data_IF_427414652420
#
_entry.id   IF_427414652420
#
_cell.length_a   1.000
_cell.length_b   1.000
_cell.length_c   1.000
_cell.angle_alpha   90.00
_cell.angle_beta   90.00
_cell.angle_gamma   90.00
#
_symmetry.space_group_name_H-M   'P 1'
#
loop_
_entity.id
_entity.type
_entity.pdbx_description
1 polymer ?
#
# COMPACT_ATOMS: atom_id res chain seq x y z
N UNK A 1 -2.83 14.08 5.26
CA UNK A 1 -3.83 13.27 4.51
C UNK A 1 -3.49 12.94 3.04
N UNK A 2 -2.91 11.93 2.78
CA UNK A 2 -2.29 11.37 1.10
C UNK A 2 -3.59 10.38 0.65
N UNK A 3 -2.90 9.82 -0.74
CA UNK A 3 -3.72 8.75 -1.70
C UNK A 3 -4.07 7.64 -0.49
N UNK A 4 -5.03 6.94 -0.44
CA UNK A 4 -4.91 5.43 -0.17
C UNK A 4 -4.03 4.75 -1.25
N UNK A 5 -3.25 3.69 -0.60
CA UNK A 5 -2.92 2.71 -1.93
C UNK A 5 -3.48 1.53 -1.21
N UNK A 6 -3.58 0.48 -2.69
CA UNK A 6 -4.88 -0.56 -3.13
C UNK A 6 -3.76 -1.27 -4.22
N UNK A 7 -4.51 -3.01 -4.26
CA UNK A 7 -3.85 -3.29 -5.47
C UNK A 7 -3.57 -3.12 -7.01
N UNK A 8 -2.52 -2.98 -6.78
CA UNK A 8 -2.35 -2.51 -8.81
C UNK A 8 -1.89 -0.91 -8.60
N UNK A 9 -1.44 -0.44 -7.44
CA UNK A 9 -1.09 0.32 -7.08
C UNK A 9 0.49 0.61 -7.15
N UNK A 10 1.19 1.34 -8.38
CA UNK A 10 2.73 1.23 -8.67
C UNK A 10 3.61 1.76 -7.20
N UNK A 11 4.62 0.91 -7.22
CA UNK A 11 5.90 1.43 -6.38
C UNK A 11 7.16 2.14 -7.84
N UNK A 12 8.01 2.76 -6.43
CA UNK A 12 9.24 3.15 -7.67
C UNK A 12 10.03 1.75 -8.09
N UNK A 13 9.76 0.54 -7.72
CA UNK A 13 10.69 -0.59 -8.19
C UNK A 13 9.69 -1.64 -8.63
N UNK A 14 8.00 -1.57 -8.63
CA UNK A 14 7.49 -2.49 -8.75
C UNK A 14 5.71 -1.83 -8.65
N UNK A 15 4.48 -2.97 -8.16
CA UNK A 15 3.57 -3.02 -8.26
C UNK A 15 3.18 -3.60 -6.92
N UNK A 16 2.19 -3.12 -5.99
CA UNK A 16 1.27 -3.94 -5.46
C UNK A 16 0.69 -5.32 -5.90
N UNK A 17 0.71 -6.52 -4.78
CA UNK A 17 0.07 -7.25 -5.27
C UNK A 17 -0.88 -8.00 -4.76
N UNK A 18 -1.02 -7.50 -3.68
CA UNK A 18 -1.76 -7.96 -2.75
C UNK A 18 -2.43 -6.94 -1.15
N UNK A 19 -3.63 -7.49 -0.65
CA UNK A 19 -4.46 -6.27 -0.12
C UNK A 19 -5.42 -7.00 0.57
N UNK A 20 -6.72 -6.18 1.21
CA UNK A 20 -7.54 -6.56 2.36
C UNK A 20 -8.28 -7.51 1.80
N UNK A 21 -8.53 -8.33 2.24
CA UNK A 21 -9.63 -9.27 1.98
C UNK A 21 -11.15 -9.21 2.13
N UNK A 22 -11.10 -7.64 2.78
CA UNK A 22 -12.53 -7.78 3.29
C UNK A 22 -12.79 -5.89 3.20
N UNK A 23 -11.89 -5.31 2.93
CA UNK A 23 -11.57 -3.94 2.97
C UNK A 23 -11.21 -3.42 1.34
N UNK A 24 -11.91 -2.40 0.56
CA UNK A 24 -12.66 -2.10 -0.77
C UNK A 24 -12.25 -0.90 -0.69
N UNK A 25 -11.30 -0.24 -1.68
CA UNK A 25 -11.40 1.08 -2.01
C UNK A 25 -11.32 1.46 -3.39
N UNK A 26 -12.72 1.80 -3.88
CA UNK A 26 -12.94 2.07 -5.12
C UNK A 26 -13.35 0.58 -5.87
N UNK A 27 -13.16 -0.02 -5.08
CA UNK A 27 -13.54 -1.61 -5.85
C UNK A 27 -12.35 -2.73 -5.78
N UNK A 28 -11.95 -2.04 -5.89
CA UNK A 28 -9.83 -2.48 -5.47
C UNK A 28 -9.50 -2.67 -4.18
N UNK A 29 -9.24 -4.01 -3.90
CA UNK A 29 -8.55 -3.94 -1.73
C UNK A 29 -7.42 -3.74 -1.47
N UNK A 30 -7.55 -2.83 -0.60
CA UNK A 30 -6.92 -1.50 0.13
C UNK A 30 -5.31 -2.81 0.86
N UNK A 31 -4.51 -1.52 0.23
CA UNK A 31 -2.82 -2.10 1.01
C UNK A 31 -2.73 -1.81 2.38
N UNK A 32 -2.05 -2.42 2.77
CA UNK A 32 -1.56 -2.29 3.95
C UNK A 32 -0.68 -2.87 4.54
N UNK A 33 0.23 -1.95 5.86
CA UNK A 33 1.54 -2.27 6.24
C UNK A 33 1.78 -4.06 6.39
N UNK A 34 2.83 -4.60 6.51
CA UNK A 34 3.09 -6.10 7.05
C UNK A 34 2.20 -6.83 6.68
N UNK A 35 1.19 -6.42 5.30
CA UNK A 35 0.18 -7.98 5.22
C UNK A 35 0.03 -7.73 3.78
N UNK A 36 0.29 -6.78 3.22
CA UNK A 36 0.47 -6.29 1.42
C UNK A 36 1.80 -6.97 1.07
N UNK A 37 2.04 -7.08 0.00
CA UNK A 37 3.06 -7.58 -0.86
C UNK A 37 3.36 -6.69 -2.48
N UNK A 38 4.54 -6.49 -2.43
CA UNK A 38 4.74 -5.69 -3.78
C UNK A 38 5.52 -6.21 -4.63
N UNK A 39 5.50 -6.26 -6.01
CA UNK A 39 6.38 -6.95 -7.19
C UNK A 39 7.82 -6.22 -7.06
N UNK A 40 9.04 -6.27 -6.90
CA UNK A 40 10.19 -5.87 -7.21
C UNK A 40 10.98 -5.94 -8.01
N UNK A 41 11.75 -4.65 -8.92
CA UNK A 41 12.96 -5.26 -9.81
C UNK A 41 14.17 -5.81 -9.52
N UNK A 42 14.34 -5.23 -8.17
CA UNK A 42 15.48 -6.18 -7.90
C UNK A 42 15.54 -6.71 -6.94
N UNK A 43 14.67 -7.41 -5.68
CA UNK A 43 14.52 -8.69 -4.83
C UNK A 43 13.49 -9.34 -5.11
N UNK A 44 12.44 -9.33 -6.71
CA UNK A 44 11.75 -10.00 -7.23
C UNK A 44 10.11 -9.65 -6.06
N UNK A 45 9.81 -10.04 -4.84
CA UNK A 45 8.90 -9.51 -4.28
C UNK A 45 9.55 -9.46 -2.83
N UNK A 46 8.33 -8.29 -2.53
CA UNK A 46 8.97 -7.52 -1.29
C UNK A 46 7.41 -7.36 -0.05
N UNK A 47 7.38 -6.98 0.89
CA UNK A 47 6.35 -6.72 1.69
C UNK A 47 6.37 -5.01 1.72
N UNK A 48 5.18 -4.40 1.68
CA UNK A 48 4.43 -3.18 2.47
C UNK A 48 5.27 -3.02 3.89
N UNK A 49 6.27 -2.34 3.82
CA UNK A 49 6.72 -1.67 5.54
C UNK A 49 6.12 -0.50 6.53
N UNK A 50 5.85 0.40 5.55
CA UNK A 50 5.52 1.38 6.22
C UNK A 50 3.87 2.13 6.25
N UNK A 51 3.21 2.31 6.82
CA UNK A 51 2.01 2.93 6.61
C UNK A 51 1.33 3.88 7.73
N UNK A 52 0.12 4.22 7.56
CA UNK A 52 -0.27 4.92 8.52
C UNK A 52 -0.06 4.67 9.89
N UNK A 53 0.16 5.97 10.59
CA UNK A 53 -0.05 5.35 12.49
C UNK A 53 -1.45 5.61 13.42
N UNK A 54 -2.47 6.44 12.60
CA UNK A 54 -3.55 6.22 13.13
C UNK A 54 -4.52 5.63 12.28
N UNK A 55 -4.44 4.92 10.96
CA UNK A 55 -5.19 4.09 10.48
C UNK A 55 -4.91 3.14 9.98
N UNK A 56 -5.87 2.08 10.36
CA UNK A 56 -5.30 0.80 10.42
C UNK A 56 -6.46 -0.13 9.50
N UNK A 57 -6.25 -0.81 8.73
CA UNK A 57 -6.70 -1.85 7.92
C UNK A 57 -6.22 -3.34 8.35
N UNK A 58 -7.30 -4.05 8.99
CA UNK A 58 -7.43 -5.41 9.49
C UNK A 58 -6.47 -5.39 10.85
N UNK A 59 -6.53 -4.45 11.29
CA UNK A 59 -5.88 -4.45 12.15
C UNK A 59 -4.00 -3.73 12.44
N UNK A 60 -3.91 -3.74 11.07
CA UNK A 60 -2.39 -3.14 10.33
C UNK A 60 -2.18 -1.68 10.17
N UNK A 61 -1.25 -1.07 10.11
CA UNK A 61 -1.24 0.37 9.45
C UNK A 61 -1.48 0.49 7.96
N UNK A 62 -2.66 1.27 7.19
CA UNK A 62 -3.16 1.58 6.23
C UNK A 62 -1.77 2.23 5.30
N UNK A 63 -1.73 1.72 4.27
CA UNK A 63 -0.52 1.38 3.30
C UNK A 63 -1.16 3.04 2.31
N UNK A 64 -0.40 3.86 1.87
CA UNK A 64 -0.70 5.39 1.43
C UNK A 64 0.54 5.63 0.30
N UNK A 65 0.28 7.19 -0.38
CA UNK A 65 1.04 7.40 -1.06
C UNK A 65 2.58 7.92 -0.59
N UNK A 66 3.68 7.76 -0.81
CA UNK A 66 4.83 7.96 0.19
C UNK A 66 5.29 6.97 1.42
N UNK A 67 4.15 5.84 1.53
CA UNK A 67 4.99 4.78 2.13
C UNK A 67 5.66 3.72 1.20
N UNK A 68 6.70 2.68 2.26
CA UNK A 68 8.06 2.35 1.69
C UNK A 68 7.34 0.72 1.56
N UNK A 69 7.87 -0.05 1.13
CA UNK A 69 8.27 -1.87 0.79
C UNK A 69 9.57 -1.67 1.41
N UNK A 70 9.44 -3.32 1.76
CA UNK A 70 10.98 -3.70 2.24
C UNK A 70 12.31 -3.55 1.75
N UNK A 71 11.94 -3.09 0.28
CA UNK A 71 13.36 -2.65 -0.60
C UNK A 71 13.62 -1.49 -1.01
N UNK A 72 13.21 -0.56 -0.18
CA UNK A 72 13.10 0.65 -0.08
C UNK A 72 12.44 1.57 -0.94
N UNK A 73 11.16 0.76 -1.96
CA UNK A 73 10.65 1.64 -3.25
C UNK A 73 9.50 2.45 -2.29
N UNK A 74 9.33 3.22 -2.32
CA UNK A 74 7.87 4.22 -2.09
C UNK A 74 7.13 3.81 -3.29
N UNK A 75 5.61 3.80 -2.91
CA UNK A 75 4.75 3.74 -3.27
C UNK A 75 4.17 5.49 -3.73
N UNK A 76 4.06 5.67 -5.29
CA UNK A 76 4.15 6.34 -5.90
C UNK A 76 2.31 6.54 -6.29
N UNK A 77 1.55 5.80 -6.79
CA UNK A 77 0.00 5.94 -6.95
C UNK A 77 -0.73 6.03 -5.95
N UNK A 78 -1.93 6.16 -5.79
CA UNK A 78 -3.15 5.74 -4.64
C UNK A 78 -4.36 5.76 -5.55
N UNK A 79 -5.50 5.29 -5.04
CA UNK A 79 -7.00 6.02 -5.19
C UNK A 79 -6.76 7.67 -5.32
N UNK A 80 -7.73 8.35 -6.37
CA UNK A 80 -7.55 8.94 -6.64
C UNK A 80 -8.72 10.19 -6.02
N UNK A 81 -9.36 9.20 -5.07
CA UNK A 81 -10.02 10.51 -4.06
C UNK A 81 -10.68 10.33 -2.71
N UNK A 82 -9.65 8.79 -1.99
CA UNK A 82 -10.08 8.08 -0.90
C UNK A 82 -8.46 8.79 -0.28
N UNK A 83 -8.50 9.12 0.57
CA UNK A 83 -7.69 10.04 1.59
C UNK A 83 -7.32 9.59 2.83
N UNK A 84 -6.27 8.98 3.05
CA UNK A 84 -5.99 8.59 4.67
C UNK A 84 -4.70 9.20 5.20
N UNK A 85 -5.03 9.92 6.51
CA UNK A 85 -4.65 10.75 7.83
C UNK A 85 -3.45 9.85 8.64
N UNK A 86 -3.02 10.53 9.64
CA UNK A 86 -1.68 10.58 10.05
C UNK A 86 -0.69 9.77 9.45
#
# INVERSE_FOLDING_TARGET
MVCAARIGDATSLGVICSGSPNVIINGIPAAFATGSTATSILVGMTIIVKGSGTVFINGLPAARLGDIAGDGAAIVCGSPNVLIGG
#
